data_IF_791907983446
#
_entry.id   IF_791907983446
#
_cell.length_a   1.000
_cell.length_b   1.000
_cell.length_c   1.000
_cell.angle_alpha   90.00
_cell.angle_beta   90.00
_cell.angle_gamma   90.00
#
_symmetry.space_group_name_H-M   'P 1'
#
loop_
_entity.id
_entity.type
_entity.pdbx_description
1 polymer ?
#
# COMPACT_ATOMS: atom_id res chain seq x y z
N UNK A 1 -5.26 -54.86 -15.06
CA UNK A 1 -4.17 -55.19 -13.75
C UNK A 1 -3.47 -53.06 -13.92
N UNK A 2 -3.71 -52.29 -13.19
CA UNK A 2 -2.58 -51.56 -12.35
C UNK A 2 -2.61 -50.57 -13.50
N UNK A 3 -2.72 -49.19 -12.58
CA UNK A 3 -1.88 -47.81 -13.20
C UNK A 3 -3.20 -46.54 -12.72
N UNK A 4 -2.93 -46.37 -11.04
CA UNK A 4 -3.64 -45.47 -10.57
C UNK A 4 -2.22 -44.43 -11.66
N UNK A 5 -3.07 -42.84 -11.16
CA UNK A 5 -2.23 -41.75 -10.51
C UNK A 5 -3.48 -40.56 -11.08
N UNK A 6 -3.43 -39.19 -10.96
CA UNK A 6 -3.19 -38.27 -10.08
C UNK A 6 -3.97 -37.43 -9.69
N UNK A 7 -4.31 -36.97 -8.61
CA UNK A 7 -5.25 -36.06 -7.53
C UNK A 7 -4.66 -34.82 -7.74
N UNK A 8 -4.15 -34.11 -8.63
CA UNK A 8 -3.76 -32.51 -8.97
C UNK A 8 -4.49 -31.72 -9.64
N UNK A 9 -5.59 -31.38 -8.50
CA UNK A 9 -6.03 -29.97 -8.96
C UNK A 9 -5.43 -29.31 -10.29
N UNK A 10 -6.35 -28.87 -10.85
CA UNK A 10 -6.21 -27.40 -12.35
C UNK A 10 -6.78 -26.59 -11.15
N UNK A 11 -6.09 -25.47 -10.67
CA UNK A 11 -6.52 -24.21 -10.37
C UNK A 11 -5.95 -23.32 -11.98
N UNK A 12 -6.74 -22.78 -12.55
CA UNK A 12 -6.16 -21.56 -13.26
C UNK A 12 -5.02 -20.70 -13.07
N UNK A 13 -4.30 -21.22 -13.72
CA UNK A 13 -2.82 -19.48 -13.37
C UNK A 13 -4.04 -17.92 -13.36
N UNK A 14 -3.94 -16.98 -13.14
CA UNK A 14 -3.81 -16.21 -13.26
C UNK A 14 -2.43 -15.65 -14.53
N UNK A 15 -2.66 -15.66 -15.79
CA UNK A 15 -1.93 -14.44 -16.62
C UNK A 15 -1.50 -13.36 -15.86
N UNK A 16 0.05 -13.52 -15.36
CA UNK A 16 0.65 -11.87 -14.67
C UNK A 16 1.05 -10.88 -16.06
N UNK A 17 -0.12 -10.40 -16.27
CA UNK A 17 0.48 -9.81 -17.52
C UNK A 17 1.89 -8.77 -17.04
N UNK A 18 3.21 -9.46 -18.46
CA UNK A 18 4.42 -8.88 -18.51
C UNK A 18 4.35 -7.59 -18.96
N UNK A 19 5.52 -6.89 -17.58
CA UNK A 19 5.48 -5.49 -17.87
C UNK A 19 7.32 -5.62 -18.48
N UNK A 20 7.12 -4.71 -20.01
CA UNK A 20 8.83 -5.13 -20.23
C UNK A 20 9.45 -4.32 -19.87
N UNK A 21 9.02 -3.50 -18.61
CA UNK A 21 10.29 -2.19 -17.98
C UNK A 21 11.06 -2.90 -16.86
N UNK A 22 10.60 -4.33 -16.32
CA UNK A 22 11.77 -4.59 -16.29
C UNK A 22 13.39 -4.46 -15.13
N UNK A 23 12.37 -3.80 -13.91
CA UNK A 23 13.12 -3.50 -12.53
C UNK A 23 12.76 -2.79 -11.37
N UNK A 24 10.76 -2.99 -11.52
CA UNK A 24 9.97 -2.09 -10.43
C UNK A 24 10.06 -3.99 -9.25
N UNK A 25 10.31 -3.74 -8.23
CA UNK A 25 10.04 -4.69 -6.96
C UNK A 25 8.84 -5.19 -6.74
N UNK A 26 8.58 -6.51 -7.65
CA UNK A 26 6.70 -6.76 -7.48
C UNK A 26 5.94 -6.41 -6.87
N UNK A 27 4.78 -5.28 -6.76
CA UNK A 27 4.21 -5.63 -5.48
C UNK A 27 3.02 -7.15 -5.48
N UNK A 28 3.17 -6.81 -4.16
CA UNK A 28 2.51 -8.52 -3.30
C UNK A 28 0.45 -7.82 -3.10
N UNK A 29 -0.09 -8.49 -3.28
CA UNK A 29 -1.75 -8.25 -3.38
C UNK A 29 -2.11 -9.74 -1.98
N UNK A 30 -2.47 -8.92 -0.71
CA UNK A 30 -2.81 -10.11 -0.29
C UNK A 30 -4.73 -10.31 -0.04
N UNK A 31 -5.64 -10.35 -1.29
CA UNK A 31 -6.78 -10.30 -1.18
C UNK A 31 -6.95 -11.73 -1.27
N UNK A 32 -7.94 -11.88 -0.31
CA UNK A 32 -8.00 -13.20 -0.10
C UNK A 32 -7.44 -14.27 1.06
N UNK A 33 -6.07 -13.54 1.14
CA UNK A 33 -5.44 -14.04 1.94
C UNK A 33 -5.78 -14.44 3.63
N UNK A 34 -5.30 -15.17 4.57
CA UNK A 34 -5.93 -15.74 5.83
C UNK A 34 -4.82 -14.70 6.68
N UNK A 35 -3.92 -13.79 6.14
CA UNK A 35 -3.01 -12.59 6.44
C UNK A 35 -3.61 -11.49 6.39
N UNK A 36 -5.10 -11.20 6.04
CA UNK A 36 -5.56 -10.16 6.12
C UNK A 36 -5.91 -9.97 7.23
N UNK A 37 -6.37 -8.60 8.19
CA UNK A 37 -6.95 -8.38 9.34
C UNK A 37 -8.51 -9.04 9.09
N UNK A 38 -8.87 -10.15 10.66
CA UNK A 38 -10.53 -9.82 10.53
C UNK A 38 -11.20 -9.03 10.42
N UNK A 39 -12.10 -8.94 9.81
CA UNK A 39 -13.44 -7.73 10.06
C UNK A 39 -14.17 -7.66 10.33
N UNK A 40 -15.31 -7.32 11.08
CA UNK A 40 -16.47 -7.86 11.55
C UNK A 40 -17.91 -6.48 11.42
N UNK A 41 -18.96 -6.65 10.92
CA UNK A 41 -19.78 -5.32 10.69
C UNK A 41 -19.34 -5.17 9.39
N UNK A 42 -19.18 -3.45 9.81
CA UNK A 42 -19.29 -2.36 8.66
C UNK A 42 -17.31 -2.18 8.52
N UNK A 43 -16.73 -2.90 8.95
CA UNK A 43 -15.14 -2.87 9.03
C UNK A 43 -14.85 -3.54 7.93
N UNK A 44 -13.15 -2.54 7.63
CA UNK A 44 -12.63 -2.69 5.78
C UNK A 44 -11.36 -3.23 6.32
N UNK A 45 -11.02 -4.35 5.80
CA UNK A 45 -9.12 -4.58 5.50
C UNK A 45 -8.56 -4.21 4.19
N UNK A 46 -9.47 -3.66 3.34
CA UNK A 46 -9.32 -3.49 2.03
C UNK A 46 -9.38 -1.93 2.14
N UNK A 47 -9.44 -0.80 1.78
CA UNK A 47 -9.43 0.42 2.25
C UNK A 47 -8.65 1.47 0.94
N UNK A 48 -9.58 2.01 -0.44
CA UNK A 48 -8.60 2.99 -0.68
C UNK A 48 -8.41 4.58 -0.10
N UNK A 49 -7.31 5.12 -0.55
CA UNK A 49 -6.84 6.18 0.33
C UNK A 49 -6.53 7.16 -0.95
N UNK A 50 -6.54 8.32 -0.42
CA UNK A 50 -5.68 9.30 -1.05
C UNK A 50 -4.15 9.19 -0.31
N UNK A 51 -2.88 9.19 -1.23
CA UNK A 51 -1.84 9.01 -0.50
C UNK A 51 -1.43 10.44 -0.59
N UNK A 52 -0.98 11.29 1.27
CA UNK A 52 -0.16 12.13 1.75
C UNK A 52 0.62 12.54 2.06
N UNK A 53 1.99 11.81 1.55
CA UNK A 53 3.38 11.98 1.22
C UNK A 53 3.96 11.75 2.52
N UNK A 54 3.14 11.13 2.92
CA UNK A 54 4.03 9.98 4.47
C UNK A 54 2.86 9.02 4.69
N UNK A 55 3.69 7.73 5.05
CA UNK A 55 3.01 6.48 5.45
C UNK A 55 2.23 6.35 6.78
N UNK A 56 2.80 7.51 7.94
CA UNK A 56 1.92 7.16 9.22
C UNK A 56 0.71 7.97 8.85
N UNK A 57 0.74 9.32 7.70
CA UNK A 57 -0.46 10.39 7.62
C UNK A 57 -1.84 9.18 6.79
N UNK A 58 -0.95 8.40 5.79
CA UNK A 58 -1.98 7.32 4.81
C UNK A 58 -2.08 6.58 5.98
N UNK A 59 -1.88 5.46 6.97
CA UNK A 59 -1.97 4.74 7.73
C UNK A 59 -3.02 5.55 9.02
N UNK A 60 -2.93 6.53 9.16
CA UNK A 60 -3.94 7.55 10.02
C UNK A 60 -5.51 7.11 8.77
N UNK A 61 -4.44 7.54 7.72
CA UNK A 61 -6.38 7.99 6.90
C UNK A 61 -6.98 6.55 6.53
N UNK A 62 -6.12 4.87 6.48
CA UNK A 62 -6.59 3.67 6.36
C UNK A 62 -7.28 3.39 7.36
N UNK A 63 -6.23 3.39 8.18
CA UNK A 63 -7.71 3.02 9.79
C UNK A 63 -8.96 3.32 9.71
N UNK A 64 -8.84 5.14 9.80
CA UNK A 64 -10.34 5.88 9.42
C UNK A 64 -11.27 5.24 8.35
N UNK A 65 -10.81 5.23 7.26
CA UNK A 65 -11.83 4.31 5.81
C UNK A 65 -11.98 2.85 6.39
N UNK A 66 -11.27 2.21 7.23
CA UNK A 66 -11.70 0.91 7.36
C UNK A 66 -12.64 1.23 8.53
N UNK A 67 -12.88 1.79 9.66
CA UNK A 67 -13.20 1.65 10.56
C UNK A 67 -12.87 0.90 11.97
N UNK A 68 -11.45 0.96 11.76
CA UNK A 68 -10.83 0.19 12.52
C UNK A 68 -9.60 0.92 14.04
N UNK A 69 -9.97 0.55 14.97
CA UNK A 69 -9.30 1.35 16.40
C UNK A 69 -7.63 0.60 15.79
N UNK A 70 -6.42 1.59 15.65
CA UNK A 70 -5.49 1.26 15.65
C UNK A 70 -5.22 0.14 16.40
N UNK A 71 -5.49 0.53 18.24
CA UNK A 71 -5.01 0.17 19.06
C UNK A 71 -5.76 -1.85 19.09
N UNK A 72 -6.36 -1.87 18.06
CA UNK A 72 -7.01 -3.08 17.60
C UNK A 72 -6.19 -4.55 16.96
N UNK A 73 -5.12 -3.77 16.20
CA UNK A 73 -4.19 -4.41 15.50
C UNK A 73 -3.01 -4.12 15.57
N UNK A 74 -2.27 -4.10 16.17
CA UNK A 74 -0.87 -3.85 17.00
C UNK A 74 -0.31 -4.58 16.47
N UNK A 75 -0.43 -6.25 15.71
CA UNK A 75 0.26 -7.30 15.06
C UNK A 75 -0.09 -7.17 13.33
N UNK A 76 -0.60 -5.86 13.04
CA UNK A 76 -1.18 -5.47 11.98
C UNK A 76 -0.21 -4.31 11.46
N UNK A 77 -0.01 -4.02 9.49
CA UNK A 77 0.16 -3.31 9.44
C UNK A 77 -0.23 -2.73 7.72
N UNK A 78 -0.29 -1.53 7.76
CA UNK A 78 -1.06 -1.08 6.54
C UNK A 78 0.20 -2.01 5.33
N UNK A 79 -0.06 -2.55 3.97
CA UNK A 79 0.25 -2.40 3.50
C UNK A 79 -0.39 -1.76 2.13
N UNK A 80 1.20 -0.66 1.23
CA UNK A 80 0.40 -0.46 0.04
C UNK A 80 0.49 -0.82 -1.34
N UNK A 81 -0.24 -1.25 -1.63
CA UNK A 81 -0.94 -1.84 -2.96
C UNK A 81 -0.01 -0.95 -4.12
N UNK A 82 0.16 -1.90 -5.40
CA UNK A 82 1.23 -1.03 -6.57
C UNK A 82 0.54 0.05 -7.69
N UNK A 83 -0.71 0.37 -7.31
CA UNK A 83 -1.35 0.58 -7.44
C UNK A 83 -2.01 2.37 -7.31
N UNK A 84 -0.80 3.00 -7.34
CA UNK A 84 -1.14 4.37 -7.50
C UNK A 84 -1.17 5.15 -8.78
N UNK A 85 -2.48 5.85 -8.37
CA UNK A 85 -2.80 6.90 -9.67
C UNK A 85 -2.21 8.45 -9.54
N UNK A 86 -1.80 8.54 -10.33
CA UNK A 86 -1.18 10.21 -10.04
C UNK A 86 -1.76 11.39 -10.22
N UNK A 87 -3.28 10.65 -10.40
CA UNK A 87 -4.15 11.72 -11.73
C UNK A 87 -4.87 12.30 -9.99
N UNK A 88 -5.76 11.16 -9.25
CA UNK A 88 -6.52 11.40 -8.22
C UNK A 88 -5.62 11.12 -7.00
N UNK A 89 -4.49 10.96 -6.90
CA UNK A 89 -3.67 10.59 -5.60
C UNK A 89 -3.68 9.65 -4.53
N UNK A 90 -4.33 8.82 -5.53
CA UNK A 90 -5.48 7.28 -4.86
C UNK A 90 -4.09 5.84 -4.61
N UNK A 91 -4.53 4.97 -3.75
CA UNK A 91 -3.90 4.00 -3.62
C UNK A 91 -5.01 3.39 -2.67
N UNK A 92 -4.63 1.85 -3.03
CA UNK A 92 -5.05 0.56 -2.06
C UNK A 92 -3.65 0.29 -1.09
N UNK A 93 -4.87 -0.08 -0.45
CA UNK A 93 -4.25 -0.31 1.49
C UNK A 93 -4.89 -1.83 2.12
N UNK A 94 -3.89 -2.34 2.43
CA UNK A 94 -4.46 -4.04 3.10
C UNK A 94 -3.59 -4.10 4.30
N UNK A 95 -4.83 -3.67 5.17
CA UNK A 95 -4.42 -4.01 6.71
C UNK A 95 -3.61 -6.12 6.42
N UNK A 96 -2.83 -5.97 6.77
CA UNK A 96 -2.56 -7.41 7.10
C UNK A 96 -1.27 -7.57 8.63
N UNK A 97 -1.04 -9.16 8.54
CA UNK A 97 -0.59 -9.56 9.49
C UNK A 97 0.84 -9.19 9.08
N UNK A 98 1.58 -8.15 10.43
CA UNK A 98 3.03 -7.58 10.18
C UNK A 98 4.32 -8.33 9.68
N UNK A 99 3.85 -9.85 9.95
CA UNK A 99 4.85 -11.23 9.89
C UNK A 99 4.85 -11.18 8.14
N UNK A 100 3.53 -11.65 7.67
CA UNK A 100 3.42 -11.47 6.23
C UNK A 100 3.89 -10.59 5.25
N UNK A 101 3.79 -9.24 5.46
CA UNK A 101 4.37 -7.83 5.22
C UNK A 101 5.99 -8.12 5.19
N UNK A 102 6.53 -8.50 6.45
CA UNK A 102 7.79 -8.46 6.46
C UNK A 102 8.52 -9.97 5.65
N UNK A 103 8.03 -10.93 5.29
CA UNK A 103 8.26 -12.01 4.73
C UNK A 103 7.78 -11.88 3.09
N UNK A 104 7.68 -10.64 2.53
CA UNK A 104 7.63 -10.54 1.05
C UNK A 104 8.82 -9.43 1.09
N UNK A 105 9.65 -8.41 1.82
CA UNK A 105 10.88 -8.12 1.36
C UNK A 105 11.79 -8.39 0.58
N UNK A 106 12.44 -7.25 -0.32
CA UNK A 106 12.13 -6.16 -0.81
C UNK A 106 10.42 -6.21 -1.56
N UNK A 107 9.75 -5.44 -1.03
CA UNK A 107 8.38 -5.09 -2.12
C UNK A 107 8.84 -3.99 -2.52
N UNK A 108 7.85 -3.68 -3.60
CA UNK A 108 7.59 -2.57 -3.92
C UNK A 108 6.13 -2.47 -3.80
N UNK A 109 5.39 -1.26 -3.99
CA UNK A 109 4.37 -0.53 -3.49
C UNK A 109 3.78 1.11 -4.22
N UNK A 110 3.02 1.45 -3.89
CA UNK A 110 2.40 2.69 -4.64
C UNK A 110 3.36 3.68 -4.06
N UNK A 111 4.10 3.34 -2.50
CA UNK A 111 5.18 4.42 -2.32
C UNK A 111 6.53 4.43 -3.13
N UNK A 112 6.62 3.54 -3.72
CA UNK A 112 8.11 3.62 -4.69
C UNK A 112 6.92 4.04 -6.28
N UNK A 113 5.80 3.79 -6.56
CA UNK A 113 5.20 4.60 -7.40
C UNK A 113 5.28 6.07 -7.28
N UNK A 114 4.76 6.31 -6.21
CA UNK A 114 4.79 7.92 -5.84
C UNK A 114 5.94 8.89 -6.67
N UNK A 115 7.10 8.01 -5.43
CA UNK A 115 8.29 8.54 -5.70
C UNK A 115 8.96 8.88 -6.77
N UNK A 116 8.79 7.35 -7.78
CA UNK A 116 9.28 7.69 -9.04
C UNK A 116 8.56 8.47 -9.94
N UNK A 117 7.03 8.53 -9.72
CA UNK A 117 6.62 9.38 -10.31
C UNK A 117 6.56 11.52 -10.38
N UNK A 118 7.27 11.82 -9.22
CA UNK A 118 7.32 13.06 -8.85
C UNK A 118 8.81 12.89 -8.60
N UNK A 119 9.83 12.35 -9.08
CA UNK A 119 10.76 12.44 -9.12
C UNK A 119 12.00 12.53 -7.97
N UNK A 120 11.10 11.81 -7.01
CA UNK A 120 11.69 11.85 -5.59
C UNK A 120 12.99 11.19 -5.25
N UNK A 121 14.11 10.68 -4.62
CA UNK A 121 14.77 9.92 -3.83
C UNK A 121 14.13 8.50 -3.61
N UNK A 122 14.85 7.40 -4.06
CA UNK A 122 14.20 5.87 -3.06
C UNK A 122 14.27 6.29 -1.59
N UNK A 123 13.15 6.35 -0.84
CA UNK A 123 12.62 5.97 0.52
C UNK A 123 12.69 7.63 1.29
N UNK A 124 12.01 8.50 0.02
CA UNK A 124 11.91 9.90 0.52
C UNK A 124 10.46 10.24 0.82
N UNK A 125 9.88 9.14 0.54
CA UNK A 125 8.29 9.22 1.16
C UNK A 125 8.46 9.43 2.47
N UNK A 126 7.63 10.64 2.97
CA UNK A 126 7.38 10.97 4.53
C UNK A 126 8.52 11.84 5.04
N UNK A 127 9.18 12.71 3.81
CA UNK A 127 10.02 14.30 3.73
C UNK A 127 8.86 15.01 3.66
N UNK A 128 9.10 16.21 3.84
CA UNK A 128 8.68 17.66 3.41
C UNK A 128 8.55 17.31 2.35
N UNK A 129 9.42 17.22 1.19
CA UNK A 129 8.82 17.61 -0.12
C UNK A 129 7.87 16.60 -0.83
N UNK A 130 8.21 15.14 -0.14
CA UNK A 130 6.85 14.63 -0.58
C UNK A 130 5.59 14.64 -0.09
N UNK A 131 5.51 15.17 1.18
CA UNK A 131 4.48 15.83 1.70
C UNK A 131 3.57 17.42 0.98
N UNK A 132 4.86 17.59 1.27
CA UNK A 132 4.51 19.53 -0.27
C UNK A 132 4.19 18.94 -1.65
N UNK A 133 4.24 18.00 -1.79
CA UNK A 133 3.56 17.01 -3.09
C UNK A 133 2.06 17.15 -2.69
N UNK A 134 2.09 16.18 -1.74
CA UNK A 134 0.44 15.78 -1.58
C UNK A 134 -0.48 17.28 -1.10
N UNK A 135 0.48 18.56 -0.38
CA UNK A 135 -0.46 19.14 -0.36
C UNK A 135 -0.53 20.14 -1.37
N UNK A 136 0.27 20.45 -2.65
CA UNK A 136 0.35 21.01 -3.93
C UNK A 136 -1.08 20.50 -5.08
N UNK A 137 -1.01 19.48 -4.71
CA UNK A 137 -2.16 18.50 -5.39
C UNK A 137 -3.12 18.64 -4.69
N UNK A 138 -3.59 19.34 -3.56
CA UNK A 138 -4.85 19.23 -2.59
C UNK A 138 -5.04 18.01 -1.79
N UNK A 139 -4.37 16.52 -1.58
CA UNK A 139 -4.44 15.92 -1.29
C UNK A 139 -4.32 15.64 0.48
N UNK A 140 -3.72 16.38 0.76
CA UNK A 140 -3.39 16.67 2.23
C UNK A 140 -4.41 16.78 3.45
N UNK A 141 -4.75 15.50 4.02
CA UNK A 141 -6.00 15.75 5.13
C UNK A 141 -5.60 16.22 6.45
N UNK A 142 -5.70 17.27 6.77
CA UNK A 142 -5.41 18.00 8.01
C UNK A 142 -4.55 19.04 7.91
N UNK A 143 -3.67 19.25 9.07
CA UNK A 143 -3.07 20.41 9.48
C UNK A 143 -2.21 20.27 8.27
N UNK A 144 -1.28 21.15 7.78
CA UNK A 144 0.03 21.34 6.58
C UNK A 144 1.17 21.20 7.85
N UNK A 145 2.43 20.78 7.14
CA UNK A 145 3.27 20.56 7.89
C UNK A 145 4.12 22.36 8.39
N UNK A 146 4.68 23.04 9.13
CA UNK A 146 5.09 23.72 9.13
C UNK A 146 6.26 23.86 7.77
N UNK A 147 5.89 25.41 7.05
CA UNK A 147 7.10 25.55 6.55
C UNK A 147 8.16 26.53 7.27
N UNK A 148 9.53 25.70 7.15
CA UNK A 148 10.21 26.56 7.77
C UNK A 148 10.41 27.27 5.93
N UNK A 149 10.03 28.58 6.76
CA UNK A 149 10.76 29.61 5.70
C UNK A 149 11.85 29.52 5.95
N UNK A 150 13.24 29.34 5.01
CA UNK A 150 14.08 29.42 5.19
C UNK A 150 14.55 30.82 4.70
N UNK A 151 14.44 32.15 5.13
CA UNK A 151 14.86 33.27 5.28
C UNK A 151 15.56 33.36 4.70
N UNK A 152 16.49 33.25 3.74
CA UNK A 152 18.10 33.93 2.96
C UNK A 152 17.91 35.40 3.39
#
# INVERSE_FOLDING_TARGET
MDGGLNLYRYAPNPNTWVDPWGWAYKGVDFTGSPDLFPVSGNQKNIVTITMQGSRGRDFTQAYKEAGIKPSAADDYTWHHLDDFDPKTGKTTMQLVTTSAHEATFPHGGSVAQFEKHFGLRSGAYGSADAIGISQNNGWLKGRAPKTTTTTC
#
